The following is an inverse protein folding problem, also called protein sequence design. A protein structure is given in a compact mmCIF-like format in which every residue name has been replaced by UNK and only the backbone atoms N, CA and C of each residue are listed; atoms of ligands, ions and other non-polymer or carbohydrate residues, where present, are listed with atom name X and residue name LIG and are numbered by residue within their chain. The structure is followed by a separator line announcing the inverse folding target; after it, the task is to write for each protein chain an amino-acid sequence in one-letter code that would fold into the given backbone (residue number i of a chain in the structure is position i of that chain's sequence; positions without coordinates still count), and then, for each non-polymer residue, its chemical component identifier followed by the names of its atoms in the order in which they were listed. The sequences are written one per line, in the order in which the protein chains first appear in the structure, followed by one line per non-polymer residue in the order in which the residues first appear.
data_IF_765997879537
#
_entry.id   IF_765997879537
#
_cell.length_a   1.000
_cell.length_b   1.000
_cell.length_c   1.000
_cell.angle_alpha   90.00
_cell.angle_beta   90.00
_cell.angle_gamma   90.00
#
_symmetry.space_group_name_H-M   'P 1'
#
loop_
_entity.id
_entity.type
_entity.pdbx_description
1 polymer ?
#
# COMPACT_ATOMS: atom_id res chain seq x y z
N UNK A 1 -24.10 19.81 -14.40
CA UNK A 1 -22.54 20.04 -14.66
C UNK A 1 -21.66 19.85 -12.94
N UNK A 2 -22.46 19.64 -12.24
CA UNK A 2 -21.72 19.20 -10.82
C UNK A 2 -20.95 17.68 -10.31
N UNK A 3 -22.28 16.79 -10.89
CA UNK A 3 -22.18 15.02 -10.91
C UNK A 3 -21.21 14.59 -11.49
N UNK A 4 -20.41 15.00 -12.46
CA UNK A 4 -19.40 14.76 -13.35
C UNK A 4 -17.97 14.71 -12.49
N UNK A 5 -18.07 15.94 -12.01
CA UNK A 5 -16.50 16.05 -10.80
C UNK A 5 -16.65 14.95 -9.81
N UNK A 6 -17.78 14.83 -9.17
CA UNK A 6 -17.87 14.30 -7.88
C UNK A 6 -17.76 12.26 -8.54
N UNK A 7 -18.46 11.82 -9.71
CA UNK A 7 -18.21 10.46 -9.86
C UNK A 7 -16.47 10.51 -10.01
N UNK A 8 -15.69 11.21 -10.78
CA UNK A 8 -14.58 11.27 -11.32
C UNK A 8 -13.65 11.27 -9.75
N UNK A 9 -13.91 11.80 -8.81
CA UNK A 9 -12.82 11.51 -7.74
C UNK A 9 -13.36 10.05 -7.02
N UNK A 10 -14.70 9.65 -6.72
CA UNK A 10 -14.73 8.82 -6.43
C UNK A 10 -13.90 7.64 -7.29
N UNK A 11 -14.15 7.74 -8.37
CA UNK A 11 -13.55 6.63 -9.55
C UNK A 11 -11.54 6.49 -9.06
N UNK A 12 -11.12 7.80 -9.35
CA UNK A 12 -9.69 7.91 -8.59
C UNK A 12 -9.09 7.36 -7.86
N UNK A 13 -10.09 7.62 -6.48
CA UNK A 13 -10.35 6.98 -4.81
C UNK A 13 -10.04 5.44 -4.88
N UNK A 14 -11.15 5.34 -5.55
CA UNK A 14 -10.71 3.34 -5.87
C UNK A 14 -9.98 2.54 -6.79
N UNK A 15 -9.37 3.51 -7.62
CA UNK A 15 -8.18 2.88 -8.36
C UNK A 15 -6.98 2.85 -8.02
N UNK A 16 -6.52 4.35 -6.95
CA UNK A 16 -5.99 4.63 -6.11
C UNK A 16 -5.56 3.54 -5.19
N UNK A 17 -6.85 2.97 -4.37
CA UNK A 17 -7.07 2.16 -3.45
C UNK A 17 -6.62 0.56 -3.89
N UNK A 18 -7.40 0.23 -4.91
CA UNK A 18 -6.78 -0.79 -5.85
C UNK A 18 -5.33 -1.51 -5.90
N UNK A 19 -4.59 0.43 -6.29
CA UNK A 19 -3.59 0.01 -6.66
C UNK A 19 -2.37 -0.05 -5.91
N UNK A 20 -3.11 0.63 -4.43
CA UNK A 20 -2.45 0.08 -3.25
C UNK A 20 -2.28 -1.02 -2.57
N UNK A 21 -3.35 -1.18 -2.65
CA UNK A 21 -4.15 -2.87 -2.07
C UNK A 21 -2.68 -3.88 -2.87
N UNK A 22 -2.81 -3.96 -4.24
CA UNK A 22 -1.89 -4.81 -4.61
C UNK A 22 -0.53 -4.69 -4.88
N UNK A 23 0.19 -3.42 -4.69
CA UNK A 23 1.11 -3.04 -4.43
C UNK A 23 1.38 -4.06 -2.71
N UNK A 24 1.03 -3.25 -1.56
CA UNK A 24 0.72 -3.55 -0.52
C UNK A 24 0.67 -5.70 -0.66
N UNK A 25 -0.16 -5.94 -1.24
CA UNK A 25 0.28 -7.90 -0.83
C UNK A 25 1.52 -8.10 -1.93
N UNK A 26 1.79 -7.85 -2.67
CA UNK A 26 3.45 -7.66 -3.09
C UNK A 26 4.17 -7.80 -2.14
N UNK A 27 4.63 -6.52 -1.47
CA UNK A 27 5.73 -6.02 -0.59
C UNK A 27 5.32 -7.00 0.65
N UNK A 28 4.24 -7.38 0.92
CA UNK A 28 3.72 -8.66 2.03
C UNK A 28 4.27 -9.91 1.93
N UNK A 29 4.11 -10.06 0.51
CA UNK A 29 4.53 -11.70 -0.02
C UNK A 29 6.12 -11.61 0.15
N UNK A 30 6.42 -10.43 -0.19
CA UNK A 30 8.23 -10.43 -0.40
C UNK A 30 8.70 -10.20 1.18
N UNK A 31 8.31 -9.71 1.77
CA UNK A 31 8.43 -9.54 3.33
C UNK A 31 8.60 -10.77 4.11
N UNK A 32 7.40 -11.64 3.55
CA UNK A 32 7.36 -12.93 3.95
C UNK A 32 8.59 -13.53 3.53
N UNK A 33 9.33 -13.65 2.29
CA UNK A 33 9.69 -14.63 1.73
C UNK A 33 11.41 -14.11 2.50
N UNK A 34 11.51 -12.44 2.65
CA UNK A 34 12.57 -12.03 3.52
C UNK A 34 12.66 -13.01 5.04
N UNK A 35 11.56 -13.00 5.37
CA UNK A 35 11.25 -13.64 6.84
C UNK A 35 11.96 -15.18 6.39
N UNK A 36 11.35 -15.72 5.80
CA UNK A 36 11.39 -17.00 5.67
C UNK A 36 13.05 -17.48 4.89
N UNK A 37 13.59 -16.58 4.17
CA UNK A 37 14.69 -17.05 3.37
C UNK A 37 15.97 -16.19 4.80
N UNK A 38 15.53 -15.83 5.60
CA UNK A 38 16.17 -15.40 6.73
C UNK A 38 16.74 -16.29 7.96
N UNK A 39 15.11 -17.13 8.02
CA UNK A 39 15.17 -18.06 9.00
C UNK A 39 15.62 -19.55 9.02
N UNK A 40 15.09 -19.82 7.43
CA UNK A 40 15.79 -21.45 7.21
C UNK A 40 17.00 -21.62 6.11
N UNK A 41 17.22 -20.32 5.60
CA UNK A 41 18.60 -20.46 4.42
C UNK A 41 18.19 -20.67 3.03
N UNK A 42 16.77 -21.20 3.16
CA UNK A 42 16.51 -21.86 1.71
C UNK A 42 15.91 -20.94 0.90
N UNK A 43 16.00 -20.80 -0.32
CA UNK A 43 14.88 -19.90 -1.29
C UNK A 43 13.66 -19.64 -1.01
N UNK A 44 13.44 -18.45 -1.88
CA UNK A 44 11.37 -18.59 -0.97
C UNK A 44 10.72 -18.16 -2.88
N UNK A 45 10.37 -19.17 -2.98
CA UNK A 45 9.68 -19.20 -4.46
C UNK A 45 10.90 -19.64 -5.28
N UNK A 46 12.29 -19.76 -5.56
CA UNK A 46 13.11 -20.06 -5.98
C UNK A 46 13.92 -18.48 -6.45
N UNK A 47 13.64 -17.81 -5.16
CA UNK A 47 14.13 -16.25 -5.23
C UNK A 47 14.97 -16.50 -3.94
N UNK A 48 16.17 -15.23 -4.69
CA UNK A 48 17.28 -15.69 -3.00
C UNK A 48 17.21 -14.55 -2.21
N UNK A 49 17.42 -14.41 -1.11
CA UNK A 49 17.55 -13.56 -0.01
C UNK A 49 18.01 -12.10 -0.78
N UNK A 50 18.76 -12.04 -1.25
CA UNK A 50 19.18 -10.74 -1.85
C UNK A 50 18.63 -10.44 -2.81
N UNK A 51 17.47 -11.02 -3.47
CA UNK A 51 16.55 -10.44 -4.56
C UNK A 51 15.47 -10.32 -4.28
N UNK A 52 14.81 -10.81 -3.51
CA UNK A 52 13.98 -10.34 -2.34
C UNK A 52 13.75 -8.75 -1.34
N UNK A 53 15.29 -8.39 -0.97
CA UNK A 53 15.66 -7.32 -0.06
C UNK A 53 15.44 -6.29 -1.51
N UNK A 54 15.98 -6.53 -2.52
CA UNK A 54 15.96 -5.56 -3.53
C UNK A 54 14.70 -5.12 -3.58
N UNK A 55 14.24 -5.89 -4.02
CA UNK A 55 12.49 -5.86 -4.35
C UNK A 55 12.16 -5.13 -3.54
N UNK A 56 11.89 -5.89 -2.27
CA UNK A 56 11.67 -4.71 -1.17
C UNK A 56 12.13 -3.38 -0.84
N UNK A 57 13.12 -2.87 -1.03
CA UNK A 57 14.00 -1.82 -1.00
C UNK A 57 13.37 -1.11 -2.30
N UNK A 58 12.50 -1.02 -3.53
CA UNK A 58 12.43 -1.01 -4.50
C UNK A 58 11.16 -0.46 -4.16
N UNK A 59 9.86 -1.55 -3.68
CA UNK A 59 8.44 -1.46 -3.36
C UNK A 59 8.09 -0.88 -2.22
N UNK A 60 9.17 -0.93 -1.41
CA UNK A 60 9.03 -0.36 -0.12
C UNK A 60 8.48 1.77 -0.42
N UNK A 61 9.71 2.21 -0.64
CA UNK A 61 9.24 3.25 -1.28
C UNK A 61 8.49 3.70 -1.81
N UNK A 62 8.05 3.08 -3.25
CA UNK A 62 7.35 3.14 -3.90
C UNK A 62 5.54 3.25 -3.13
N UNK A 63 5.08 2.10 -2.13
CA UNK A 63 3.57 1.88 -1.49
C UNK A 63 3.80 2.87 -0.70
N UNK A 64 4.99 3.50 -0.18
CA UNK A 64 4.72 4.36 0.64
C UNK A 64 4.33 5.87 0.67
N UNK A 65 5.09 6.37 -0.83
CA UNK A 65 4.94 7.05 -2.03
C UNK A 65 3.04 7.45 -1.98
N UNK A 66 2.85 6.17 -2.39
CA UNK A 66 0.94 6.02 -2.52
C UNK A 66 0.64 6.04 -1.55
N UNK A 67 0.85 5.59 -0.37
CA UNK A 67 -0.06 5.84 1.00
C UNK A 67 -0.40 7.27 1.18
N UNK A 68 1.22 7.88 1.50
CA UNK A 68 0.49 9.51 1.19
C UNK A 68 -0.62 10.23 0.49
N UNK A 69 -0.07 10.19 -0.56
CA UNK A 69 -0.93 10.53 -2.24
C UNK A 69 -2.37 9.89 -1.72
N UNK A 70 -2.70 8.81 -1.09
CA UNK A 70 -4.19 8.08 -0.81
C UNK A 70 -4.45 8.71 0.45
N UNK A 71 -3.96 9.20 1.06
CA UNK A 71 -3.92 9.52 2.51
C UNK A 71 -4.46 11.30 2.41
N UNK A 72 -3.55 12.22 1.73
CA UNK A 72 -3.72 13.33 1.31
C UNK A 72 -5.24 13.42 0.40
N UNK A 73 -5.94 12.71 -0.28
CA UNK A 73 -6.92 12.70 -1.06
C UNK A 73 -8.06 12.43 -0.36
N UNK A 74 -7.71 11.79 0.45
CA UNK A 74 -8.95 11.06 1.66
C UNK A 74 -8.95 11.90 3.36
N UNK A 75 -7.55 13.03 3.24
CA UNK A 75 -7.62 13.37 4.35
C UNK A 75 -8.89 14.21 5.05
N UNK A 76 -9.70 14.67 4.37
CA UNK A 76 -11.08 14.53 4.45
C UNK A 76 -11.99 13.76 5.29
N UNK A 77 -12.36 12.71 4.91
CA UNK A 77 -12.59 11.69 5.46
C UNK A 77 -12.05 10.92 6.41
N UNK A 78 -10.43 10.89 6.51
CA UNK A 78 -9.91 10.28 7.59
C UNK A 78 -10.24 11.48 8.84
N UNK A 79 -10.25 12.96 8.73
CA UNK A 79 -10.00 13.78 9.99
C UNK A 79 -11.59 13.23 10.39
N UNK A 80 -12.73 12.93 9.54
CA UNK A 80 -14.09 12.90 10.12
C UNK A 80 -14.13 11.13 11.04
N UNK A 81 -13.46 10.61 10.83
CA UNK A 81 -13.16 9.36 11.37
C UNK A 81 -12.44 9.24 12.32
N UNK A 82 -11.20 9.78 12.27
CA UNK A 82 -10.65 10.57 14.10
C UNK A 82 -11.49 11.25 14.71
N UNK A 83 -12.40 11.93 14.21
CA UNK A 83 -13.10 13.01 15.28
C UNK A 83 -14.08 12.33 15.84
N UNK A 84 -14.49 11.33 15.10
CA UNK A 84 -15.73 9.67 15.60
C UNK A 84 -14.31 8.86 16.98
N UNK A 85 -13.75 8.54 16.39
CA UNK A 85 -12.89 7.67 17.74
C UNK A 85 -12.45 8.35 18.58
N UNK A 86 -12.30 9.67 18.52
CA UNK A 86 -11.39 10.57 19.75
C UNK A 86 -12.72 11.72 20.37
N UNK A 87 -14.21 11.43 19.73
CA UNK A 87 -15.29 11.76 20.18
C UNK A 87 -15.50 10.42 21.26
N UNK A 88 -14.98 10.85 22.90
CA UNK A 88 -15.97 10.22 23.68
C UNK A 88 -17.27 9.83 23.64
#
# INVERSE_FOLDING_TARGET
MWEGNVMNIVKIRAILSTILLVVFLAVLIITIGVLYTTRTGHTFLGISKAELFNARNILGPIMNILIIIHLSINWGLYKRELKVLFKK
#
